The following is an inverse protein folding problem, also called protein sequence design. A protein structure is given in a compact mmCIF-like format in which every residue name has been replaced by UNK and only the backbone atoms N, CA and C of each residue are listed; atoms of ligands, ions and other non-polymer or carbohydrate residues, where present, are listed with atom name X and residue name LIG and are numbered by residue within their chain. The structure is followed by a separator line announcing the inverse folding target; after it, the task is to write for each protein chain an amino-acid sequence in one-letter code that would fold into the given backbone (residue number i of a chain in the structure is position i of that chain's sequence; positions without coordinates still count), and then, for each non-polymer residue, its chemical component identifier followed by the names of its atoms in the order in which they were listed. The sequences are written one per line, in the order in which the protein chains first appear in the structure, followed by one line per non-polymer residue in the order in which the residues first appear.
data_IF_889952662759
#
_entry.id   IF_889952662759
#
_cell.length_a   1.000
_cell.length_b   1.000
_cell.length_c   1.000
_cell.angle_alpha   90.00
_cell.angle_beta   90.00
_cell.angle_gamma   90.00
#
_symmetry.space_group_name_H-M   'P 1'
#
loop_
_entity.id
_entity.type
_entity.pdbx_description
1 polymer ?
#
# COMPACT_ATOMS: atom_id res chain seq x y z
N UNK A 1 14.28 -25.36 -43.01
CA UNK A 1 14.91 -24.80 -42.06
C UNK A 1 14.54 -22.85 -42.18
N UNK A 2 14.19 -22.24 -43.40
CA UNK A 2 14.18 -20.92 -43.50
C UNK A 2 12.57 -20.49 -42.75
N UNK A 3 11.57 -21.45 -42.99
CA UNK A 3 10.36 -21.22 -43.33
C UNK A 3 9.94 -21.13 -41.41
N UNK A 4 10.61 -22.26 -40.66
CA UNK A 4 10.61 -22.79 -39.66
C UNK A 4 11.39 -21.26 -38.47
N UNK A 5 12.31 -21.16 -38.74
CA UNK A 5 13.48 -19.74 -38.22
C UNK A 5 12.38 -18.83 -38.42
N UNK A 6 12.16 -18.27 -39.37
CA UNK A 6 10.88 -16.98 -39.50
C UNK A 6 9.51 -17.45 -38.61
N UNK A 7 8.55 -18.24 -39.12
CA UNK A 7 7.83 -18.22 -37.99
C UNK A 7 8.04 -18.33 -36.48
N UNK A 8 9.75 -18.92 -35.55
CA UNK A 8 10.12 -18.69 -34.60
C UNK A 8 10.13 -17.55 -34.45
N UNK A 9 10.98 -16.99 -35.51
CA UNK A 9 10.80 -14.99 -34.87
C UNK A 9 9.46 -14.41 -34.82
N UNK A 10 8.84 -14.89 -35.84
CA UNK A 10 7.02 -14.16 -36.28
C UNK A 10 6.65 -14.58 -34.35
N UNK A 11 6.65 -15.33 -34.11
CA UNK A 11 6.00 -15.53 -32.52
C UNK A 11 6.75 -14.94 -31.54
N UNK A 12 7.74 -14.81 -31.20
CA UNK A 12 8.81 -14.04 -30.58
C UNK A 12 8.62 -12.59 -30.44
N UNK A 13 8.21 -11.81 -32.26
CA UNK A 13 7.94 -10.73 -32.46
C UNK A 13 6.87 -10.47 -31.72
N UNK A 14 5.79 -11.25 -32.21
CA UNK A 14 4.22 -10.83 -31.49
C UNK A 14 4.52 -10.83 -30.24
N UNK A 15 4.93 -12.19 -29.46
CA UNK A 15 4.88 -12.00 -28.02
C UNK A 15 5.79 -10.74 -27.46
N UNK A 16 6.92 -9.95 -28.14
CA UNK A 16 7.94 -9.06 -27.49
C UNK A 16 6.91 -7.82 -27.72
N UNK A 17 5.90 -7.78 -28.66
CA UNK A 17 4.83 -6.52 -28.78
C UNK A 17 3.84 -6.49 -28.02
N UNK A 18 3.47 -7.62 -27.82
CA UNK A 18 2.03 -7.93 -26.67
C UNK A 18 2.38 -7.72 -25.28
N UNK A 19 3.97 -8.28 -24.91
CA UNK A 19 4.09 -7.77 -23.70
C UNK A 19 4.66 -6.19 -23.57
N UNK A 20 5.49 -5.67 -24.73
CA UNK A 20 4.97 -3.83 -24.58
C UNK A 20 3.61 -2.89 -24.21
N UNK A 21 2.69 -4.04 -25.36
CA UNK A 21 1.49 -2.98 -25.06
C UNK A 21 0.89 -2.99 -23.60
N UNK A 22 1.00 -4.56 -22.94
CA UNK A 22 0.59 -4.89 -21.70
C UNK A 22 1.09 -3.74 -20.73
N UNK A 23 2.58 -3.50 -20.85
CA UNK A 23 3.14 -2.81 -19.83
C UNK A 23 3.40 -1.45 -19.95
N UNK A 24 2.52 -0.55 -21.36
CA UNK A 24 1.85 0.14 -21.29
C UNK A 24 0.99 0.65 -21.07
N UNK A 25 0.09 -0.49 -20.83
CA UNK A 25 -1.46 -0.54 -20.36
C UNK A 25 -1.37 -0.56 -18.98
N UNK A 26 -0.58 -1.43 -18.53
CA UNK A 26 0.03 -1.43 -16.89
C UNK A 26 0.39 0.49 -16.67
N UNK A 27 1.22 0.89 -17.24
CA UNK A 27 2.05 2.39 -17.19
C UNK A 27 1.04 3.52 -17.19
N UNK A 28 -0.05 3.04 -18.22
CA UNK A 28 -0.98 3.99 -18.19
C UNK A 28 -2.42 4.00 -17.08
N UNK A 29 -1.94 2.62 -16.32
CA UNK A 29 -3.34 2.44 -15.26
C UNK A 29 -2.97 2.83 -14.38
N UNK A 30 -1.53 3.45 -14.16
CA UNK A 30 -0.45 3.64 -12.86
C UNK A 30 -0.67 4.83 -12.94
N UNK A 31 -0.89 5.50 -13.99
CA UNK A 31 -1.14 7.13 -14.10
C UNK A 31 -2.40 8.19 -13.35
N UNK A 32 -3.37 6.87 -12.52
CA UNK A 32 -4.50 7.26 -11.36
C UNK A 32 -3.89 8.19 -10.71
N UNK A 33 -3.43 9.53 -10.91
CA UNK A 33 -2.49 10.92 -9.52
C UNK A 33 -3.21 9.76 -8.55
N UNK A 34 -2.04 10.15 -7.57
CA UNK A 34 -2.15 10.12 -6.39
C UNK A 34 -3.29 10.52 -5.84
N UNK A 35 -4.53 9.69 -5.62
CA UNK A 35 -5.61 10.40 -5.08
C UNK A 35 -5.86 10.93 -3.54
N UNK A 36 -4.19 10.36 -2.93
CA UNK A 36 -4.36 11.10 -1.00
C UNK A 36 -4.78 10.25 -0.81
N UNK A 37 -5.12 9.11 -0.99
CA UNK A 37 -5.84 7.60 0.00
C UNK A 37 -4.74 7.24 0.61
N UNK A 38 -4.75 7.08 1.88
CA UNK A 38 -4.24 6.80 2.76
C UNK A 38 -4.66 5.73 3.46
N UNK A 39 -3.92 4.23 3.77
CA UNK A 39 -4.68 2.57 3.78
C UNK A 39 -4.14 2.66 5.25
N UNK A 40 -5.24 2.78 6.06
CA UNK A 40 -5.31 2.33 7.75
C UNK A 40 -5.81 1.08 7.60
N UNK A 41 -4.63 -0.02 8.28
CA UNK A 41 -5.24 -0.53 9.46
C UNK A 41 -5.49 -1.40 10.52
N UNK A 42 -6.51 -1.06 11.01
CA UNK A 42 -7.00 -1.49 12.24
C UNK A 42 -6.41 -2.73 12.75
N UNK A 43 -5.80 -2.89 14.35
CA UNK A 43 -6.02 -4.79 14.18
C UNK A 43 -6.23 -4.55 15.55
N UNK A 44 -7.28 -5.69 16.05
CA UNK A 44 -8.20 -5.86 16.98
C UNK A 44 -6.98 -6.57 18.27
N UNK A 45 -7.59 -6.43 19.33
CA UNK A 45 -6.34 -7.54 20.15
C UNK A 45 -6.03 -8.79 19.51
N UNK A 46 -5.08 -9.37 19.70
CA UNK A 46 -4.74 -11.28 19.86
C UNK A 46 -4.25 -11.04 18.25
N UNK A 47 -4.72 -10.38 17.49
CA UNK A 47 -4.27 -10.48 16.00
C UNK A 47 -2.88 -10.52 15.64
N UNK A 48 -2.10 -10.74 16.47
CA UNK A 48 -0.64 -10.41 16.21
C UNK A 48 -0.08 -11.48 14.99
N UNK A 49 -0.51 -12.99 14.85
CA UNK A 49 -0.45 -14.34 14.37
C UNK A 49 -0.65 -14.05 12.93
N UNK A 50 -1.73 -12.75 12.71
CA UNK A 50 -2.51 -12.63 11.28
C UNK A 50 -1.52 -11.40 10.62
N UNK A 51 -0.60 -10.61 11.34
CA UNK A 51 -0.52 -9.43 11.35
C UNK A 51 0.92 -9.87 10.12
N UNK A 52 1.50 -10.29 10.78
CA UNK A 52 2.25 -11.04 9.46
C UNK A 52 2.00 -11.23 7.83
N UNK A 53 0.90 -12.02 7.77
CA UNK A 53 0.27 -12.82 6.79
C UNK A 53 -0.34 -11.68 5.85
N UNK A 54 -1.31 -10.48 6.80
CA UNK A 54 -1.86 -8.89 6.23
C UNK A 54 -0.89 -8.60 5.10
N UNK A 55 -0.19 -8.11 6.45
CA UNK A 55 1.17 -7.26 5.62
C UNK A 55 1.55 -7.34 4.33
N UNK A 56 2.08 -8.87 4.77
CA UNK A 56 2.58 -9.63 3.32
C UNK A 56 1.77 -9.78 1.88
N UNK A 57 0.64 -10.27 2.24
CA UNK A 57 -0.41 -10.27 1.61
C UNK A 57 -0.69 -8.57 0.30
N UNK A 58 -0.87 -7.55 1.72
CA UNK A 58 -0.99 -6.68 0.90
C UNK A 58 0.01 -5.79 -0.24
N UNK A 59 0.87 -6.33 -0.01
CA UNK A 59 2.49 -5.64 -0.49
C UNK A 59 2.21 -6.65 -1.55
N UNK A 60 1.94 -8.33 -1.62
CA UNK A 60 2.34 -8.96 -2.57
C UNK A 60 0.86 -8.19 -4.07
N UNK A 61 -0.18 -7.95 -3.22
CA UNK A 61 -0.80 -8.01 -4.33
C UNK A 61 -1.08 -6.61 -5.36
N UNK A 62 -0.16 -5.73 -4.62
CA UNK A 62 0.10 -4.54 -5.18
C UNK A 62 -0.86 -3.52 -5.03
N UNK A 63 -1.59 -3.47 -4.07
CA UNK A 63 -2.38 -2.68 -3.63
C UNK A 63 -2.30 -1.20 -3.67
N UNK A 64 -0.74 -1.00 -3.20
CA UNK A 64 -0.36 -0.05 -3.20
C UNK A 64 -0.24 0.96 -4.32
N UNK A 65 0.17 0.53 -5.65
CA UNK A 65 -0.02 0.79 -6.67
C UNK A 65 -1.05 1.02 -7.78
N UNK A 66 -1.99 1.19 -6.94
CA UNK A 66 -3.22 1.11 -7.74
C UNK A 66 -4.16 2.23 -7.00
N UNK A 67 -3.69 2.37 -5.90
CA UNK A 67 -4.32 3.14 -4.67
C UNK A 67 -3.83 4.18 -3.71
N UNK A 68 -2.79 3.74 -3.04
CA UNK A 68 -1.97 4.43 -2.36
C UNK A 68 -1.05 5.49 -2.54
N UNK A 69 -1.13 6.57 -1.96
CA UNK A 69 -0.17 8.40 -2.04
C UNK A 69 1.17 7.71 -2.05
N UNK A 70 1.28 7.42 -1.09
CA UNK A 70 2.90 7.50 -0.35
C UNK A 70 3.88 5.74 0.13
N UNK A 71 3.04 5.12 -0.70
CA UNK A 71 3.59 3.74 -0.46
C UNK A 71 3.85 2.92 0.80
N UNK A 72 2.90 3.60 1.80
CA UNK A 72 2.98 3.48 3.51
C UNK A 72 1.91 2.88 3.72
N UNK A 73 2.06 1.79 4.33
CA UNK A 73 0.63 1.48 5.69
C UNK A 73 1.08 2.01 6.78
N UNK A 74 -0.25 2.43 7.23
CA UNK A 74 -0.40 2.99 8.64
C UNK A 74 -1.10 2.18 9.18
N UNK A 75 -0.63 1.31 10.09
CA UNK A 75 -1.13 0.60 11.67
C UNK A 75 -1.53 1.12 12.50
N UNK A 76 -2.93 0.81 13.40
CA UNK A 76 -3.21 1.61 14.00
C UNK A 76 -3.32 0.00 15.21
N UNK A 77 -2.42 -0.48 16.16
CA UNK A 77 -2.36 -1.06 16.80
C UNK A 77 -2.18 -0.68 18.27
N UNK A 78 -2.77 -1.76 18.95
CA UNK A 78 -2.43 -1.62 20.99
C UNK A 78 -1.27 -1.70 21.12
N UNK A 79 -0.50 -0.67 21.67
CA UNK A 79 1.29 -1.00 21.84
C UNK A 79 1.35 -2.04 23.03
N UNK A 80 -0.03 -2.10 24.00
CA UNK A 80 0.03 -2.76 25.09
C UNK A 80 0.64 -4.93 25.03
N UNK A 81 0.49 -5.31 23.50
CA UNK A 81 1.12 -6.34 22.96
C UNK A 81 2.14 -6.22 22.75
N UNK A 82 3.40 -7.21 23.40
CA UNK A 82 4.37 -7.28 23.17
C UNK A 82 4.88 -8.49 22.40
N UNK A 83 4.23 -9.12 21.92
CA UNK A 83 4.84 -9.83 20.47
C UNK A 83 3.96 -9.75 19.62
N UNK A 84 2.96 -8.67 19.15
CA UNK A 84 2.76 -8.05 18.21
C UNK A 84 3.78 -7.17 17.72
N UNK A 85 4.40 -5.98 18.85
CA UNK A 85 5.46 -5.00 18.62
C UNK A 85 6.66 -5.89 18.21
N UNK A 86 7.54 -7.14 18.98
CA UNK A 86 7.90 -7.44 18.07
C UNK A 86 7.80 -7.80 16.49
N UNK A 87 6.68 -8.73 16.15
CA UNK A 87 6.28 -8.69 14.74
C UNK A 87 6.70 -7.40 14.18
N UNK A 88 6.35 -6.45 14.34
CA UNK A 88 5.96 -5.09 14.04
C UNK A 88 7.45 -4.38 13.49
N UNK A 89 8.36 -4.84 14.61
CA UNK A 89 9.85 -4.09 14.79
C UNK A 89 10.15 -5.20 12.89
N UNK A 90 10.65 -6.13 13.09
CA UNK A 90 10.62 -7.21 11.87
C UNK A 90 9.93 -6.93 10.46
N UNK A 91 8.63 -6.21 10.57
CA UNK A 91 8.08 -5.96 9.34
C UNK A 91 8.25 -4.65 8.74
N UNK A 92 8.50 -3.52 10.11
CA UNK A 92 9.16 -2.28 9.50
C UNK A 92 10.83 -2.24 9.01
N UNK A 93 11.25 -3.10 9.14
CA UNK A 93 12.44 -2.96 8.68
C UNK A 93 12.25 -3.89 7.34
N UNK A 94 11.70 -4.66 7.07
CA UNK A 94 11.52 -4.80 5.38
C UNK A 94 10.26 -4.08 5.24
N UNK A 95 9.55 -3.45 5.11
CA UNK A 95 8.12 -3.10 4.44
C UNK A 95 8.19 -1.74 4.90
N UNK A 96 7.38 -0.46 4.32
CA UNK A 96 7.47 0.79 4.96
C UNK A 96 6.57 0.97 5.30
N UNK A 97 6.23 0.79 6.78
CA UNK A 97 5.04 1.14 7.34
C UNK A 97 5.03 1.71 8.98
N UNK A 98 4.46 2.60 8.82
CA UNK A 98 3.66 3.62 10.17
C UNK A 98 2.53 3.46 10.88
N UNK A 99 3.55 3.62 11.66
CA UNK A 99 2.57 2.87 12.87
C UNK A 99 2.14 4.25 13.83
N UNK A 100 0.18 4.47 13.59
CA UNK A 100 -0.25 5.52 14.46
C UNK A 100 -0.46 5.66 15.49
N UNK A 101 -0.62 6.73 16.10
CA UNK A 101 -1.05 6.99 17.99
C UNK A 101 -2.38 6.04 18.24
N UNK A 102 -2.24 5.37 19.43
CA UNK A 102 -3.80 4.81 19.48
C UNK A 102 -4.43 6.15 20.05
N UNK A 103 -4.28 7.26 20.46
CA UNK A 103 -4.63 8.42 20.50
C UNK A 103 -4.79 9.33 19.98
N UNK A 104 -5.91 9.38 18.80
CA UNK A 104 -6.02 10.39 18.29
C UNK A 104 -7.05 11.30 18.79
N UNK A 105 -6.10 12.30 19.69
CA UNK A 105 -6.50 13.69 20.34
C UNK A 105 -6.97 14.40 18.83
N UNK A 106 -8.17 14.39 18.44
CA UNK A 106 -8.39 15.04 17.73
C UNK A 106 -9.06 16.14 17.94
N UNK A 107 -7.93 17.21 17.84
CA UNK A 107 -8.16 18.77 18.05
C UNK A 107 -9.24 19.24 16.95
N UNK A 108 -10.38 19.25 17.75
CA UNK A 108 -11.61 19.81 17.50
C UNK A 108 -11.08 21.53 17.71
N UNK A 109 -10.49 22.39 16.34
CA UNK A 109 -10.36 23.65 16.60
C UNK A 109 -11.82 23.81 16.70
N UNK A 110 -12.40 24.31 17.63
CA UNK A 110 -13.79 24.67 18.06
C UNK A 110 -13.44 26.36 18.09
N UNK A 111 -13.66 27.00 17.24
CA UNK A 111 -13.63 28.43 16.94
C UNK A 111 -14.49 28.94 18.48
N UNK A 112 -14.00 29.22 19.34
CA UNK A 112 -14.32 30.20 20.62
C UNK A 112 -13.64 31.35 20.77
N UNK A 113 -13.78 32.08 19.40
CA UNK A 113 -13.77 33.80 19.76
C UNK A 113 -14.86 34.46 20.16
N UNK A 114 -14.88 34.88 21.33
CA UNK A 114 -16.01 35.37 22.08
C UNK A 114 -16.41 37.12 21.39
N UNK A 115 -17.87 36.69 20.95
CA UNK A 115 -18.70 38.06 20.65
C UNK A 115 -19.16 38.83 22.23
N UNK A 116 -18.04 39.42 22.92
CA UNK A 116 -18.34 40.41 23.70
C UNK A 116 -17.43 41.63 23.44
N UNK A 117 -18.60 41.99 22.33
CA UNK A 117 -18.48 43.98 22.17
C UNK A 117 -19.55 44.31 22.94
N UNK A 118 -18.92 45.13 23.52
CA UNK A 118 -19.56 46.18 25.01
C UNK A 118 -20.63 46.77 24.51
#
# INVERSE_FOLDING_TARGET
MEILAITILSIFAFLGVFHTVLYLFCLYKSRFTDMGIKLILYLPHNSSSKLEGIVRQIFQDNIFRKFIADDKIYLMISQHDVETMRILEKLKNMYPIEVLPEQISYCMITERENIKLQ
#
